data_IF_251383095696
#
_entry.id   IF_251383095696
#
_cell.length_a   1.000
_cell.length_b   1.000
_cell.length_c   1.000
_cell.angle_alpha   90.00
_cell.angle_beta   90.00
_cell.angle_gamma   90.00
#
_symmetry.space_group_name_H-M   'P 1'
#
loop_
_entity.id
_entity.type
_entity.pdbx_description
1 polymer ?
#
# COMPACT_ATOMS: atom_id res chain seq x y z
N UNK A 1 -17.64 -42.45 -32.96
CA UNK A 1 -18.74 -41.22 -31.68
C UNK A 1 -17.93 -40.82 -30.61
N UNK A 2 -17.64 -39.59 -31.06
CA UNK A 2 -16.36 -38.59 -30.74
C UNK A 2 -17.57 -38.27 -29.40
N UNK A 3 -17.09 -38.06 -28.02
CA UNK A 3 -17.74 -36.58 -26.98
C UNK A 3 -16.92 -36.04 -27.12
N UNK A 4 -18.03 -34.80 -27.69
CA UNK A 4 -17.36 -33.27 -27.87
C UNK A 4 -17.88 -32.47 -26.79
N UNK A 5 -17.12 -32.91 -25.60
CA UNK A 5 -17.18 -31.91 -24.77
C UNK A 5 -16.43 -31.14 -24.61
N UNK A 6 -17.25 -29.84 -24.99
CA UNK A 6 -16.88 -28.37 -25.23
C UNK A 6 -16.69 -27.51 -23.59
N UNK A 7 -15.88 -27.64 -23.21
CA UNK A 7 -14.94 -26.91 -22.22
C UNK A 7 -16.35 -25.58 -22.09
N UNK A 8 -16.93 -25.70 -20.85
CA UNK A 8 -17.50 -24.30 -20.67
C UNK A 8 -16.60 -23.33 -20.42
N UNK A 9 -14.99 -23.11 -19.84
CA UNK A 9 -14.88 -22.13 -19.47
C UNK A 9 -13.95 -21.21 -20.25
N UNK A 10 -14.30 -21.74 -21.68
CA UNK A 10 -13.77 -20.41 -22.70
C UNK A 10 -14.37 -18.60 -22.70
N UNK A 11 -15.20 -18.54 -22.04
CA UNK A 11 -15.47 -17.14 -21.43
C UNK A 11 -14.25 -16.21 -21.16
N UNK A 12 -14.25 -15.43 -22.13
CA UNK A 12 -13.00 -14.38 -22.33
C UNK A 12 -12.77 -13.76 -21.20
N UNK A 13 -11.52 -14.14 -20.45
CA UNK A 13 -11.07 -13.65 -18.74
C UNK A 13 -11.14 -12.23 -18.96
N UNK A 14 -11.34 -10.87 -18.34
CA UNK A 14 -10.76 -9.81 -18.46
C UNK A 14 -9.39 -9.66 -17.98
N UNK A 15 -8.37 -8.71 -18.48
CA UNK A 15 -7.09 -8.89 -18.43
C UNK A 15 -6.83 -7.73 -17.43
N UNK A 16 -6.11 -7.58 -15.98
CA UNK A 16 -6.04 -6.26 -15.71
C UNK A 16 -4.59 -6.05 -16.60
N UNK A 17 -5.01 -4.26 -16.89
CA UNK A 17 -4.59 -3.92 -17.70
C UNK A 17 -3.40 -2.37 -17.12
N UNK A 18 -3.32 -2.28 -15.86
CA UNK A 18 -2.09 -1.86 -14.73
C UNK A 18 -1.71 -2.16 -14.02
N UNK A 19 -0.83 -1.62 -13.32
CA UNK A 19 -0.12 -2.18 -11.57
C UNK A 19 -1.26 -1.58 -11.05
N UNK A 20 -1.11 -3.14 -9.82
CA UNK A 20 -1.70 -3.11 -8.90
C UNK A 20 -1.62 -1.67 -7.84
N UNK A 21 -2.90 -0.90 -7.37
CA UNK A 21 -3.35 0.25 -6.96
C UNK A 21 -4.17 -0.13 -5.11
N UNK A 22 -3.54 0.70 -4.48
CA UNK A 22 -4.22 0.66 -3.09
C UNK A 22 -4.30 1.79 -2.69
N UNK A 23 -6.28 2.16 -2.26
CA UNK A 23 -6.65 3.49 -1.92
C UNK A 23 -6.41 3.46 -0.50
N UNK A 24 -6.37 4.07 0.27
CA UNK A 24 -6.09 4.39 1.43
C UNK A 24 -6.85 6.06 1.87
N UNK A 25 -7.75 5.57 2.93
CA UNK A 25 -8.46 7.18 2.87
C UNK A 25 -7.96 7.80 4.43
N UNK A 26 -7.46 9.21 3.87
CA UNK A 26 -7.02 9.47 4.69
C UNK A 26 -7.32 11.07 5.17
N UNK A 27 -7.24 11.71 6.55
CA UNK A 27 -8.03 12.51 7.42
C UNK A 27 -7.03 14.16 6.85
N UNK A 28 -5.56 14.14 6.98
CA UNK A 28 -4.94 14.97 6.41
C UNK A 28 -4.07 14.58 5.55
N UNK A 29 -4.40 15.03 3.88
CA UNK A 29 -4.32 14.78 2.73
C UNK A 29 -2.43 15.42 2.74
N UNK A 30 -2.26 16.51 3.43
CA UNK A 30 -0.63 17.48 3.24
C UNK A 30 -0.05 16.35 3.95
N UNK A 31 -0.40 16.18 5.00
CA UNK A 31 0.46 15.39 6.02
C UNK A 31 0.97 14.31 5.52
N UNK A 32 -0.29 13.23 5.14
CA UNK A 32 0.05 12.02 4.33
C UNK A 32 0.65 12.24 3.30
N UNK A 33 0.51 12.99 2.46
CA UNK A 33 1.09 13.08 0.72
C UNK A 33 2.85 13.65 1.67
N UNK A 34 2.92 14.19 2.35
CA UNK A 34 4.72 13.95 3.06
C UNK A 34 5.15 13.08 2.74
N UNK A 35 4.44 12.67 3.82
CA UNK A 35 4.94 11.25 4.96
C UNK A 35 5.30 10.32 4.04
N UNK A 36 4.56 10.06 2.76
CA UNK A 36 4.72 9.20 1.37
C UNK A 36 6.18 9.51 0.44
N UNK A 37 6.00 11.02 0.34
CA UNK A 37 7.31 11.30 -0.55
C UNK A 37 8.24 11.55 0.30
N UNK A 38 8.54 11.86 1.26
CA UNK A 38 9.99 11.98 1.69
C UNK A 38 10.27 11.27 2.71
N UNK A 39 9.45 10.31 3.01
CA UNK A 39 10.02 9.17 3.99
C UNK A 39 10.03 7.94 3.27
N UNK A 40 8.79 8.12 2.36
CA UNK A 40 8.49 6.23 1.81
C UNK A 40 8.98 6.57 0.34
N UNK A 41 9.47 8.18 0.05
CA UNK A 41 9.97 7.84 -1.20
C UNK A 41 9.02 7.91 -2.47
N UNK A 42 8.01 7.90 -2.32
CA UNK A 42 6.95 8.06 -3.59
C UNK A 42 6.52 8.89 -4.38
N UNK A 43 6.25 8.92 -5.59
CA UNK A 43 6.36 10.22 -6.52
C UNK A 43 4.96 10.73 -6.59
N UNK A 44 4.10 11.99 -6.65
CA UNK A 44 2.78 12.37 -7.02
C UNK A 44 2.71 12.13 -9.01
N UNK A 45 1.90 11.67 -8.90
CA UNK A 45 1.86 10.83 -10.32
C UNK A 45 0.90 11.71 -11.08
N UNK A 46 -0.39 11.80 -10.44
CA UNK A 46 -1.67 12.31 -11.00
C UNK A 46 -2.86 12.92 -9.69
N UNK A 47 -3.39 13.80 -10.16
CA UNK A 47 -4.06 14.50 -8.45
C UNK A 47 -5.40 14.37 -9.42
N UNK A 48 -6.91 14.17 -8.54
CA UNK A 48 -7.90 14.17 -9.46
C UNK A 48 -8.98 14.70 -8.31
N UNK A 49 -9.99 15.95 -8.76
CA UNK A 49 -10.95 15.68 -7.73
C UNK A 49 -12.62 15.00 -8.47
N UNK A 50 -12.91 14.56 -7.35
CA UNK A 50 -14.12 13.43 -7.99
C UNK A 50 -15.71 14.06 -7.57
N UNK A 51 -16.62 14.76 -8.12
CA UNK A 51 -17.31 15.77 -7.93
C UNK A 51 -18.12 14.06 -7.05
N UNK A 52 -19.49 14.91 -6.32
CA UNK A 52 -20.35 14.12 -5.91
C UNK A 52 -21.34 13.14 -6.74
N UNK A 53 -21.42 13.52 -7.95
CA UNK A 53 -22.34 13.30 -9.13
C UNK A 53 -21.63 11.64 -9.35
N UNK A 54 -20.38 11.61 -9.20
CA UNK A 54 -19.13 10.41 -9.54
C UNK A 54 -19.45 9.68 -7.79
N UNK A 55 -19.42 10.33 -7.11
CA UNK A 55 -18.53 9.75 -5.98
C UNK A 55 -19.62 9.15 -5.09
N UNK A 56 -21.20 9.72 -5.11
CA UNK A 56 -21.91 9.47 -4.75
C UNK A 56 -22.36 7.51 -5.26
N UNK A 57 -22.87 7.24 -6.79
CA UNK A 57 -23.30 6.54 -6.83
C UNK A 57 -22.48 4.98 -7.23
N UNK A 58 -20.94 5.68 -6.96
CA UNK A 58 -19.67 4.46 -7.03
C UNK A 58 -19.73 4.67 -5.58
N UNK A 59 -20.65 4.43 -4.59
CA UNK A 59 -20.68 3.93 -3.05
C UNK A 59 -19.39 4.88 -2.22
N UNK A 60 -18.71 5.78 -2.91
CA UNK A 60 -17.08 6.59 -2.19
C UNK A 60 -18.02 7.69 -1.35
N UNK A 61 -19.47 7.79 -1.12
CA UNK A 61 -19.92 8.78 -0.28
C UNK A 61 -20.13 10.06 -1.32
N UNK A 62 -19.34 11.39 -0.90
CA UNK A 62 -19.68 12.62 -1.50
C UNK A 62 -18.43 12.82 -2.22
N UNK A 63 -18.30 14.56 -2.34
CA UNK A 63 -17.16 14.79 -3.23
C UNK A 63 -15.76 14.66 -2.63
N UNK A 64 -14.93 14.30 -3.37
CA UNK A 64 -13.58 13.57 -2.59
C UNK A 64 -12.07 14.32 -3.43
N UNK A 65 -10.90 14.30 -3.14
CA UNK A 65 -9.85 14.67 -3.53
C UNK A 65 -9.11 13.33 -3.73
N UNK A 66 -8.42 12.93 -4.70
CA UNK A 66 -7.43 11.73 -4.66
C UNK A 66 -6.05 12.15 -5.37
N UNK A 67 -4.98 11.67 -4.65
CA UNK A 67 -3.58 12.31 -5.11
C UNK A 67 -3.22 10.22 -5.04
N UNK A 68 -2.54 10.27 -6.84
CA UNK A 68 -1.95 9.04 -7.41
C UNK A 68 -0.60 9.36 -7.03
N UNK A 69 0.08 8.47 -5.90
CA UNK A 69 1.45 8.33 -5.36
C UNK A 69 2.35 7.19 -5.93
N UNK A 70 3.00 6.99 -7.23
CA UNK A 70 4.17 5.65 -7.45
C UNK A 70 4.82 5.54 -6.17
N UNK A 71 4.75 4.48 -5.96
CA UNK A 71 6.31 3.64 -5.27
C UNK A 71 6.92 3.81 -6.44
N UNK A 72 8.40 3.66 -5.31
CA UNK A 72 9.73 3.42 -6.44
C UNK A 72 9.57 2.45 -7.02
N UNK A 73 9.39 1.10 -6.60
CA UNK A 73 9.39 -0.54 -6.90
C UNK A 73 8.36 -0.73 -7.88
N UNK A 74 7.26 -0.18 -7.94
CA UNK A 74 6.35 -0.28 -8.56
C UNK A 74 5.02 -0.36 -7.85
N UNK A 75 3.77 -0.39 -8.18
CA UNK A 75 2.25 0.04 -7.63
C UNK A 75 1.94 1.40 -7.25
N UNK A 76 0.77 1.79 -6.69
CA UNK A 76 0.32 2.80 -6.54
C UNK A 76 -0.40 3.19 -5.14
N UNK A 77 -0.46 3.87 -3.98
CA UNK A 77 -1.02 4.37 -3.39
C UNK A 77 -1.88 5.29 -3.62
N UNK A 78 -2.70 5.09 -3.77
CA UNK A 78 -3.71 6.58 -3.56
C UNK A 78 -4.44 7.12 -2.55
N UNK A 79 -3.89 8.16 -2.44
CA UNK A 79 -4.46 9.19 -0.95
C UNK A 79 -5.49 9.40 -1.33
N UNK A 80 -6.98 9.16 -0.57
CA UNK A 80 -8.21 9.65 -0.93
C UNK A 80 -8.57 10.67 0.27
N UNK A 81 -9.04 11.69 0.33
CA UNK A 81 -9.75 12.56 1.42
C UNK A 81 -10.76 13.09 0.82
N UNK A 82 -12.00 12.81 1.65
CA UNK A 82 -13.37 12.91 1.38
C UNK A 82 -13.50 14.27 1.70
N UNK A 83 -14.51 14.55 1.58
CA UNK A 83 -14.81 16.23 2.31
C UNK A 83 -15.85 15.82 3.33
N UNK A 84 -16.56 14.57 3.46
CA UNK A 84 -17.05 14.53 4.88
C UNK A 84 -16.26 13.85 5.93
N UNK A 85 -16.29 14.15 6.82
CA UNK A 85 -14.99 13.51 8.22
C UNK A 85 -15.18 11.92 8.04
N UNK A 86 -13.80 11.43 7.45
CA UNK A 86 -14.06 9.83 7.89
C UNK A 86 -13.62 9.69 9.51
N UNK A 87 -14.31 7.95 9.56
CA UNK A 87 -13.83 7.62 10.90
C UNK A 87 -13.10 7.06 10.72
N UNK A 88 -11.47 7.25 12.43
CA UNK A 88 -10.09 6.18 12.20
C UNK A 88 -10.67 4.70 12.07
N UNK A 89 -9.54 4.30 11.11
CA UNK A 89 -9.31 3.02 11.33
C UNK A 89 -8.75 2.39 12.87
N UNK A 90 -9.65 1.50 12.94
CA UNK A 90 -9.24 0.64 14.11
C UNK A 90 -7.84 -0.26 14.21
N UNK A 91 -6.38 0.65 14.81
CA UNK A 91 -5.80 -0.41 14.87
C UNK A 91 -6.06 -1.85 15.84
N UNK A 92 -6.06 -2.69 15.27
CA UNK A 92 -6.27 -4.05 15.90
C UNK A 92 -4.78 -4.59 16.23
N UNK A 93 -4.58 -4.66 17.36
CA UNK A 93 -3.28 -5.86 18.09
C UNK A 93 -4.06 -7.30 18.47
N UNK A 94 -3.18 -8.17 18.12
CA UNK A 94 -2.35 -8.07 16.90
C UNK A 94 -2.87 -8.08 15.34
N UNK A 95 -2.22 -7.47 14.47
CA UNK A 95 -2.33 -7.33 13.23
C UNK A 95 -3.08 -8.30 12.19
N UNK A 96 -3.35 -9.77 13.19
CA UNK A 96 -4.02 -10.46 12.22
C UNK A 96 -5.22 -11.01 13.06
N UNK A 97 -6.05 -10.26 14.15
CA UNK A 97 -6.82 -10.34 14.55
C UNK A 97 -8.46 -9.83 14.33
N UNK A 98 -8.14 -9.09 12.85
CA UNK A 98 -9.18 -8.96 12.05
C UNK A 98 -9.22 -9.64 10.97
N UNK A 99 -10.08 -9.91 10.21
CA UNK A 99 -9.83 -10.09 9.02
C UNK A 99 -10.11 -8.87 8.05
N UNK A 100 -9.41 -8.56 6.82
CA UNK A 100 -9.30 -7.96 5.85
C UNK A 100 -8.06 -7.54 5.58
N UNK A 101 -7.89 -6.05 5.14
CA UNK A 101 -6.54 -5.75 4.60
C UNK A 101 -5.75 -5.35 6.17
N UNK A 102 -4.44 -5.39 6.27
CA UNK A 102 -4.17 -5.35 7.76
C UNK A 102 -3.24 -4.52 7.94
N UNK A 103 -1.66 -5.07 6.42
CA UNK A 103 -1.00 -4.03 6.00
C UNK A 103 -0.52 -3.51 5.21
N UNK A 104 0.20 -2.55 4.60
CA UNK A 104 0.84 -2.17 3.52
C UNK A 104 3.05 -2.89 3.46
N UNK A 105 3.26 -3.75 2.31
CA UNK A 105 4.78 -3.70 2.49
C UNK A 105 5.15 -3.08 1.99
N UNK A 106 6.14 -2.57 2.30
CA UNK A 106 7.62 -2.01 1.31
C UNK A 106 8.80 -2.44 1.64
N UNK A 107 9.41 -3.15 0.64
CA UNK A 107 10.85 -3.93 0.62
C UNK A 107 11.76 -2.75 0.74
N UNK A 108 12.93 -2.70 1.09
CA UNK A 108 13.96 -2.15 1.58
C UNK A 108 15.13 -2.48 1.35
N UNK A 109 16.50 -2.04 0.84
CA UNK A 109 17.56 -2.50 0.78
C UNK A 109 18.34 -2.35 2.11
N UNK A 110 18.05 -1.43 2.34
CA UNK A 110 18.26 -0.91 4.14
C UNK A 110 17.12 -0.09 5.00
N UNK A 111 17.03 -1.09 6.50
CA UNK A 111 15.84 -0.05 7.36
C UNK A 111 16.27 0.54 7.96
N UNK A 112 18.02 1.06 7.99
CA UNK A 112 18.12 2.20 9.27
C UNK A 112 18.42 2.95 9.09
N UNK A 113 18.77 4.07 7.77
CA UNK A 113 18.29 5.27 7.64
C UNK A 113 16.81 5.39 7.62
N UNK A 114 16.06 4.63 7.48
CA UNK A 114 14.28 4.60 7.19
C UNK A 114 13.62 5.05 8.67
N UNK A 115 14.67 4.07 9.54
CA UNK A 115 14.08 4.67 11.07
C UNK A 115 14.10 5.50 11.63
N UNK A 116 14.85 6.78 11.41
CA UNK A 116 15.06 7.64 11.77
C UNK A 116 14.13 8.84 11.56
N UNK A 117 13.61 8.84 9.77
CA UNK A 117 12.88 9.21 8.72
C UNK A 117 11.31 9.44 9.05
N UNK A 118 11.22 7.59 8.94
CA UNK A 118 10.01 7.37 9.86
C UNK A 118 9.51 8.38 11.33
N UNK A 119 10.29 7.83 11.92
CA UNK A 119 9.78 8.57 13.52
C UNK A 119 9.85 10.81 13.32
N UNK A 120 10.98 11.08 12.33
CA UNK A 120 10.96 12.25 12.32
C UNK A 120 9.51 12.63 11.44
N UNK A 121 8.95 11.49 10.46
CA UNK A 121 7.77 12.06 10.03
C UNK A 121 6.58 11.50 10.61
N UNK A 122 6.18 11.04 11.54
CA UNK A 122 5.17 11.02 12.80
C UNK A 122 5.22 9.55 12.77
N UNK A 123 5.90 8.47 11.96
CA UNK A 123 5.32 7.05 12.12
C UNK A 123 5.83 6.81 13.80
N UNK A 124 4.80 5.58 14.00
CA UNK A 124 5.25 5.09 15.76
C UNK A 124 5.77 3.44 15.08
N UNK A 125 6.45 3.05 16.02
CA UNK A 125 6.98 1.32 16.03
C UNK A 125 5.59 0.98 16.25
N UNK A 126 5.22 -0.09 16.07
CA UNK A 126 3.88 -1.67 16.23
C UNK A 126 5.29 -2.34 17.01
N UNK A 127 6.25 -3.24 16.35
CA UNK A 127 6.92 -3.74 17.26
C UNK A 127 8.58 -3.73 16.91
N UNK A 128 8.90 -4.31 17.44
CA UNK A 128 10.48 -4.25 18.01
C UNK A 128 11.03 -4.63 16.48
N UNK A 129 12.35 -4.70 15.32
CA UNK A 129 12.74 -5.29 14.55
C UNK A 129 13.03 -7.11 14.53
N UNK A 130 12.25 -7.73 13.96
CA UNK A 130 12.63 -9.32 13.50
C UNK A 130 13.05 -9.78 12.93
N UNK A 131 13.99 -10.52 13.59
CA UNK A 131 15.58 -11.02 12.07
C UNK A 131 14.75 -12.39 12.03
N UNK A 132 14.46 -12.70 10.38
CA UNK A 132 13.84 -13.76 10.04
C UNK A 132 15.35 -14.86 9.22
N UNK A 133 15.98 -15.54 10.49
CA UNK A 133 17.09 -15.61 10.40
C UNK A 133 17.72 -16.98 9.04
N UNK A 134 16.60 -17.53 8.79
CA UNK A 134 16.59 -18.66 7.25
C UNK A 134 16.92 -17.35 6.21
N UNK A 135 16.83 -16.40 6.21
CA UNK A 135 16.73 -15.46 4.88
C UNK A 135 17.46 -14.40 5.34
N UNK A 136 18.09 -14.23 6.47
CA UNK A 136 18.79 -12.91 6.57
C UNK A 136 18.06 -11.36 6.63
N UNK A 137 16.41 -11.46 6.29
CA UNK A 137 16.07 -10.41 6.56
C UNK A 137 15.95 -9.92 7.41
N UNK A 138 15.20 -8.29 8.15
CA UNK A 138 14.54 -8.41 9.06
C UNK A 138 13.78 -7.70 8.66
N UNK A 139 12.10 -7.42 9.51
CA UNK A 139 10.91 -7.66 9.72
C UNK A 139 10.70 -6.80 10.55
N UNK A 140 10.04 -5.46 10.49
CA UNK A 140 9.56 -4.23 11.31
C UNK A 140 8.57 -3.27 10.89
N UNK A 141 7.46 -3.44 12.17
CA UNK A 141 6.13 -3.05 11.55
C UNK A 141 5.92 -1.56 12.11
N UNK A 142 5.28 -0.92 11.29
CA UNK A 142 4.90 0.68 11.74
C UNK A 142 3.82 1.02 11.70
N UNK A 143 3.33 2.03 12.46
CA UNK A 143 2.28 2.97 12.32
C UNK A 143 2.41 4.26 11.39
N UNK A 144 1.76 4.31 10.78
CA UNK A 144 2.05 6.03 9.40
C UNK A 144 1.45 6.93 10.17
N UNK A 145 1.44 8.54 10.19
CA UNK A 145 0.96 9.38 11.00
C UNK A 145 -0.62 9.40 11.23
N UNK A 146 -1.14 8.70 10.38
CA UNK A 146 -2.90 8.29 10.53
C UNK A 146 -3.89 7.05 10.96
N UNK A 147 -2.09 5.92 11.53
CA UNK A 147 -1.96 5.18 11.84
C UNK A 147 -2.33 3.45 11.51
N UNK A 148 -2.53 3.84 10.36
CA UNK A 148 -2.29 2.46 8.84
C UNK A 148 -0.95 1.88 9.36
N UNK A 149 -1.25 0.46 9.22
CA UNK A 149 -0.12 -0.31 9.29
C UNK A 149 1.10 -0.72 8.44
N UNK A 150 1.95 -0.40 8.39
CA UNK A 150 3.39 -0.58 7.21
C UNK A 150 3.97 -2.00 7.62
N UNK A 151 4.38 -2.94 6.99
CA UNK A 151 5.44 -3.87 7.09
C UNK A 151 6.78 -3.50 6.63
N UNK A 152 7.91 -3.07 6.96
CA UNK A 152 9.43 -2.60 6.07
C UNK A 152 10.12 -4.32 6.47
N UNK A 153 9.97 -4.32 4.94
CA UNK A 153 11.46 -5.45 4.85
C UNK A 153 12.67 -5.08 4.56
N UNK A 154 13.80 -5.41 5.47
CA UNK A 154 14.90 -5.20 4.90
C UNK A 154 15.75 -6.61 4.41
N UNK A 155 15.75 -6.19 3.05
CA UNK A 155 16.46 -7.14 2.49
C UNK A 155 18.23 -7.42 2.39
N UNK A 156 18.72 -6.37 3.33
CA UNK A 156 20.47 -6.84 3.27
C UNK A 156 20.89 -8.30 3.31
N UNK A 157 20.14 -8.85 4.00
CA UNK A 157 20.56 -10.54 4.50
C UNK A 157 20.27 -11.37 3.23
N UNK A 158 19.77 -10.68 2.22
CA UNK A 158 18.84 -11.47 1.42
C UNK A 158 19.46 -11.55 0.06
N UNK A 159 19.51 -13.02 -0.54
CA UNK A 159 20.15 -13.09 -1.40
C UNK A 159 19.46 -12.68 -3.07
N UNK A 160 19.48 -11.50 -3.89
CA UNK A 160 18.93 -10.62 -4.85
C UNK A 160 18.06 -11.85 -5.88
N UNK A 161 17.53 -12.23 -5.83
CA UNK A 161 16.86 -12.83 -6.79
C UNK A 161 17.58 -11.85 -8.27
N UNK A 162 18.40 -12.69 -9.27
CA UNK A 162 18.40 -11.70 -10.81
C UNK A 162 17.21 -11.34 -11.19
N UNK A 163 17.26 -10.21 -11.80
CA UNK A 163 16.47 -9.63 -12.52
C UNK A 163 16.15 -10.69 -13.59
N UNK A 164 14.28 -10.85 -14.21
CA UNK A 164 14.01 -11.04 -14.77
C UNK A 164 13.90 -10.71 -16.28
N UNK A 165 14.39 -9.88 -16.45
CA UNK A 165 14.58 -9.04 -17.63
C UNK A 165 15.36 -9.11 -18.69
N UNK A 166 15.96 -9.99 -18.19
CA UNK A 166 17.20 -11.19 -19.19
C UNK A 166 17.14 -12.65 -19.60
N UNK A 167 15.98 -12.65 -19.89
CA UNK A 167 15.50 -13.75 -20.69
C UNK A 167 14.47 -13.75 -21.61
#
# INVERSE_FOLDING_TARGET
MADDRTDPASGARARMTGPFEVGVVVRDLDLMGRFCREVLGCSEVHRSRVPASIGVPAGLGGELLVVWLQVPSGGCVKLIWPQSPSVPAQSVVPLTGRRGLSYLTFRLDDLDPLVTALAAGGARPLSDPVVVRARGRRISFWADPEGNALELVDERGGVRKPDRSEA
#
